data_IF_356118286979
#
_entry.id   IF_356118286979
#
_cell.length_a   1.000
_cell.length_b   1.000
_cell.length_c   1.000
_cell.angle_alpha   90.00
_cell.angle_beta   90.00
_cell.angle_gamma   90.00
#
_symmetry.space_group_name_H-M   'P 1'
#
loop_
_entity.id
_entity.type
_entity.pdbx_description
1 polymer ?
#
# COMPACT_ATOMS: atom_id res chain seq x y z
N UNK A 1 8.07 21.13 11.30
CA UNK A 1 9.48 20.88 11.08
C UNK A 1 9.71 19.73 10.67
N UNK A 2 10.07 19.18 9.18
CA UNK A 2 10.11 17.94 8.19
C UNK A 2 11.17 17.20 9.06
N UNK A 3 10.51 15.93 8.96
CA UNK A 3 10.99 14.54 9.81
C UNK A 3 12.52 14.29 8.89
N UNK A 4 12.30 14.72 7.45
CA UNK A 4 13.27 14.37 6.45
C UNK A 4 13.77 15.32 5.81
N UNK A 5 15.10 15.20 5.53
CA UNK A 5 15.62 16.62 4.79
C UNK A 5 15.60 16.19 3.07
N UNK A 6 15.66 16.76 2.52
CA UNK A 6 15.77 16.87 0.61
C UNK A 6 16.60 15.30 0.69
N UNK A 7 17.87 15.41 1.22
CA UNK A 7 18.97 14.29 1.04
C UNK A 7 18.53 13.09 0.96
N UNK A 8 17.81 13.18 2.43
CA UNK A 8 17.36 11.82 2.58
C UNK A 8 15.91 11.27 1.73
N UNK A 9 15.20 12.05 1.44
CA UNK A 9 14.57 11.62 0.55
C UNK A 9 14.70 11.85 -0.97
N UNK A 10 15.74 12.50 -1.40
CA UNK A 10 16.10 11.96 -2.31
C UNK A 10 16.75 10.35 -2.46
N UNK A 11 17.62 10.14 -1.55
CA UNK A 11 18.19 8.70 -0.99
C UNK A 11 16.88 7.74 -1.50
N UNK A 12 16.31 8.19 -0.58
CA UNK A 12 14.95 7.00 -0.06
C UNK A 12 13.73 6.89 -1.80
N UNK A 13 14.17 7.51 -2.54
CA UNK A 13 13.15 7.83 -3.59
C UNK A 13 13.67 6.96 -4.74
N UNK A 14 15.49 7.42 -4.80
CA UNK A 14 16.16 6.10 -5.72
C UNK A 14 16.02 4.62 -5.31
N UNK A 15 15.93 4.23 -3.82
CA UNK A 15 15.71 2.64 -3.53
C UNK A 15 14.32 2.06 -4.02
N UNK A 16 13.62 3.07 -3.69
CA UNK A 16 12.22 2.67 -4.41
C UNK A 16 11.65 2.78 -5.59
N UNK A 17 12.89 3.53 -6.33
CA UNK A 17 12.47 4.01 -7.72
C UNK A 17 12.74 1.66 -8.52
N UNK A 18 12.90 0.96 -7.87
CA UNK A 18 13.56 0.05 -8.50
C UNK A 18 12.53 -0.95 -8.86
N UNK A 19 10.84 -0.57 -7.94
CA UNK A 19 9.93 -1.11 -8.04
C UNK A 19 8.95 -0.26 -9.03
N UNK A 20 9.57 0.90 -9.49
CA UNK A 20 8.60 1.66 -10.07
C UNK A 20 7.63 2.60 -9.48
N UNK A 21 7.11 4.18 -10.28
CA UNK A 21 6.08 4.76 -9.39
C UNK A 21 5.04 5.07 -10.35
N UNK A 22 4.25 5.13 -10.01
CA UNK A 22 2.93 5.30 -10.43
C UNK A 22 1.95 4.31 -10.78
N UNK A 23 0.64 4.02 -11.49
CA UNK A 23 -0.23 3.23 -11.57
C UNK A 23 -0.64 2.90 -10.31
N UNK A 24 -0.52 1.56 -9.95
CA UNK A 24 -0.76 0.71 -8.47
C UNK A 24 0.43 1.69 -7.66
N UNK A 25 1.38 1.96 -7.92
CA UNK A 25 2.61 2.03 -6.84
C UNK A 25 2.09 3.97 -6.17
N UNK A 26 3.05 4.01 -5.36
CA UNK A 26 3.70 5.88 -5.13
C UNK A 26 3.43 6.40 -6.58
N UNK A 27 2.82 7.41 -6.79
CA UNK A 27 3.46 8.65 -7.22
C UNK A 27 4.84 9.39 -6.90
N UNK A 28 5.83 9.62 -7.13
CA UNK A 28 6.79 9.91 -6.32
C UNK A 28 6.71 11.54 -6.12
N UNK A 29 5.96 12.47 -6.45
CA UNK A 29 5.69 13.64 -5.97
C UNK A 29 4.58 13.62 -5.03
N UNK A 30 4.00 12.97 -5.14
CA UNK A 30 3.17 12.23 -4.18
C UNK A 30 3.52 12.12 -2.40
N UNK A 31 4.68 10.89 -3.24
CA UNK A 31 5.37 10.41 -2.22
C UNK A 31 6.13 11.51 -1.03
N UNK A 32 7.52 12.22 -1.72
CA UNK A 32 8.17 13.36 -1.56
C UNK A 32 6.99 14.17 -0.70
N UNK A 33 6.14 14.90 -1.26
CA UNK A 33 4.86 15.60 -0.64
C UNK A 33 4.73 15.23 0.72
N UNK A 34 4.45 13.77 1.07
CA UNK A 34 4.06 12.96 2.65
C UNK A 34 5.35 13.24 3.32
N UNK A 35 6.51 12.49 3.03
CA UNK A 35 7.56 12.85 3.69
C UNK A 35 8.28 14.22 4.12
N UNK A 36 7.94 14.94 3.32
CA UNK A 36 8.00 16.41 3.64
C UNK A 36 7.20 17.31 4.26
N UNK A 37 6.27 16.21 4.91
CA UNK A 37 5.07 17.14 5.37
C UNK A 37 5.21 17.73 6.52
N UNK A 38 6.04 16.97 7.32
CA UNK A 38 6.22 17.35 8.84
C UNK A 38 5.10 16.55 9.48
N UNK A 39 4.66 16.00 9.38
CA UNK A 39 3.80 14.90 10.11
C UNK A 39 4.53 13.53 10.93
N UNK A 40 4.00 14.10 12.11
CA UNK A 40 5.04 13.60 13.48
C UNK A 40 4.12 12.23 14.31
N UNK A 41 2.74 12.43 13.98
CA UNK A 41 1.74 11.58 14.80
C UNK A 41 1.38 10.19 13.40
N UNK A 42 0.74 9.59 14.36
CA UNK A 42 -0.20 8.62 14.02
C UNK A 42 -0.97 8.94 12.74
N UNK A 43 -0.64 7.80 11.85
CA UNK A 43 -1.24 8.10 10.57
C UNK A 43 -2.54 7.42 10.05
N UNK A 44 -3.38 7.26 9.49
CA UNK A 44 -4.19 6.16 9.39
C UNK A 44 -4.06 6.37 7.39
N UNK A 45 -3.99 5.21 6.81
CA UNK A 45 -3.92 4.75 5.53
C UNK A 45 -4.88 4.28 4.71
N UNK A 46 -6.29 4.84 4.00
CA UNK A 46 -7.06 4.42 3.85
C UNK A 46 -6.98 4.16 2.21
N UNK A 47 -6.98 2.96 2.01
CA UNK A 47 -6.69 1.83 0.94
C UNK A 47 -8.24 1.52 0.20
N UNK A 48 -8.30 2.18 -0.83
CA UNK A 48 -9.27 1.47 -1.79
C UNK A 48 -9.35 0.71 -2.91
N UNK A 49 -9.39 -0.68 -3.20
CA UNK A 49 -9.08 -1.33 -3.35
C UNK A 49 -9.99 -2.57 -4.73
N UNK A 50 -9.41 -2.18 -5.97
CA UNK A 50 -10.20 -2.91 -6.79
C UNK A 50 -9.26 -4.43 -7.26
N UNK A 51 -9.91 -5.43 -8.13
CA UNK A 51 -8.54 -6.59 -7.84
C UNK A 51 -9.15 -7.18 -9.56
N UNK A 52 -7.72 -7.88 -10.14
CA UNK A 52 -8.45 -8.32 -11.17
C UNK A 52 -9.30 -9.69 -11.10
N UNK A 53 -9.63 -9.73 -12.10
CA UNK A 53 -11.01 -11.32 -11.76
C UNK A 53 -9.87 -12.18 -11.58
N UNK A 54 -8.80 -12.68 -12.58
CA UNK A 54 -8.09 -13.55 -12.06
C UNK A 54 -6.47 -12.84 -11.98
N UNK A 55 -5.87 -13.50 -11.29
CA UNK A 55 -4.35 -12.83 -10.80
C UNK A 55 -3.60 -13.11 -12.00
N UNK A 56 -2.46 -11.44 -12.04
CA UNK A 56 -1.75 -11.50 -13.28
C UNK A 56 -0.47 -11.90 -12.75
N UNK A 57 0.15 -12.74 -12.30
CA UNK A 57 1.85 -13.35 -11.71
C UNK A 57 2.06 -13.34 -13.14
N UNK A 58 3.78 -13.07 -13.37
CA UNK A 58 4.55 -13.54 -14.03
C UNK A 58 4.51 -14.85 -14.84
N UNK A 59 4.79 -14.76 -16.24
CA UNK A 59 4.97 -16.14 -16.83
C UNK A 59 5.86 -17.38 -15.70
N UNK A 60 6.87 -16.80 -15.31
CA UNK A 60 7.99 -17.30 -14.88
C UNK A 60 7.93 -17.81 -13.48
N UNK A 61 6.98 -17.32 -12.81
CA UNK A 61 6.18 -17.26 -11.33
C UNK A 61 5.45 -18.31 -11.25
N UNK A 62 6.15 -19.26 -10.12
CA UNK A 62 5.33 -20.71 -10.03
C UNK A 62 3.85 -20.78 -9.44
N UNK A 63 3.03 -19.36 -9.23
CA UNK A 63 2.00 -19.57 -9.40
C UNK A 63 0.84 -18.43 -10.39
N UNK A 64 1.94 -18.75 -11.84
CA UNK A 64 1.45 -18.11 -12.65
C UNK A 64 0.14 -19.15 -13.49
N UNK A 65 0.35 -20.60 -13.15
CA UNK A 65 -0.77 -21.17 -13.45
C UNK A 65 -2.13 -21.90 -12.44
N UNK A 66 -1.73 -20.79 -11.15
CA UNK A 66 -2.52 -21.36 -10.10
C UNK A 66 -3.92 -21.42 -9.94
N UNK A 67 -4.66 -20.50 -10.84
CA UNK A 67 -5.94 -20.34 -10.82
C UNK A 67 -6.31 -19.40 -9.81
N UNK A 68 -5.61 -19.08 -9.45
CA UNK A 68 -5.68 -17.66 -8.26
C UNK A 68 -6.77 -16.27 -8.61
N UNK A 69 -7.68 -16.13 -7.71
CA UNK A 69 -8.45 -14.81 -8.22
C UNK A 69 -7.49 -13.59 -7.65
N UNK A 70 -7.86 -12.31 -8.45
CA UNK A 70 -6.89 -11.34 -8.27
C UNK A 70 -6.87 -11.19 -6.49
N UNK A 71 -7.89 -11.25 -5.66
CA UNK A 71 -8.51 -10.86 -4.35
C UNK A 71 -7.28 -12.03 -3.58
N UNK A 72 -7.59 -13.14 -4.18
CA UNK A 72 -6.59 -14.51 -3.62
C UNK A 72 -5.74 -14.09 -3.50
N UNK A 73 -4.90 -13.39 -4.48
CA UNK A 73 -3.16 -12.81 -5.01
C UNK A 73 -3.00 -12.00 -3.76
N UNK A 74 -3.80 -11.03 -3.52
CA UNK A 74 -3.69 -9.95 -3.05
C UNK A 74 -3.78 -10.25 -1.13
N UNK A 75 -4.42 -11.05 -1.05
CA UNK A 75 -4.82 -11.77 0.48
C UNK A 75 -3.42 -12.14 0.58
N UNK A 76 -2.44 -12.83 -0.27
CA UNK A 76 -1.10 -13.29 0.43
C UNK A 76 -0.67 -12.12 0.62
N UNK A 77 -0.22 -11.14 -0.14
CA UNK A 77 0.20 -9.74 -0.11
C UNK A 77 -0.43 -9.40 1.41
N UNK A 78 -1.71 -9.10 1.89
CA UNK A 78 -2.14 -8.71 3.01
C UNK A 78 -1.54 -9.16 4.13
N UNK A 79 -1.49 -10.56 4.03
CA UNK A 79 -1.01 -11.10 5.37
C UNK A 79 0.38 -11.14 5.51
N UNK A 80 1.84 -10.65 4.30
CA UNK A 80 2.80 -9.99 5.06
C UNK A 80 2.88 -8.74 5.44
N UNK A 81 2.28 -7.77 4.65
CA UNK A 81 1.93 -6.65 4.80
C UNK A 81 1.50 -6.49 6.45
N UNK A 82 0.28 -7.63 7.05
CA UNK A 82 -0.40 -7.10 8.33
C UNK A 82 1.06 -7.26 9.04
N UNK A 83 1.82 -8.45 9.11
CA UNK A 83 2.34 -8.48 9.94
C UNK A 83 3.49 -7.53 10.11
N UNK A 84 4.06 -6.97 8.86
CA UNK A 84 5.00 -5.90 8.69
C UNK A 84 4.57 -4.69 9.47
N UNK A 85 3.21 -4.12 9.35
CA UNK A 85 2.72 -3.19 10.28
C UNK A 85 2.12 -3.51 11.61
N UNK A 86 2.40 -4.24 12.22
CA UNK A 86 2.12 -5.29 13.68
C UNK A 86 3.25 -4.95 14.23
N UNK A 87 4.26 -5.63 13.32
CA UNK A 87 6.05 -5.86 14.10
C UNK A 87 6.11 -4.10 14.57
N UNK A 88 5.64 -3.17 13.61
CA UNK A 88 6.21 -1.46 13.76
C UNK A 88 5.40 -0.55 14.73
N UNK A 89 4.30 -1.64 15.54
CA UNK A 89 3.58 -0.80 16.04
C UNK A 89 2.18 -0.33 15.60
N UNK A 90 2.31 -0.63 14.50
CA UNK A 90 0.68 -0.12 13.56
C UNK A 90 -0.74 -1.28 13.81
N UNK A 91 -1.41 -0.89 13.19
CA UNK A 91 -2.50 -1.89 13.27
C UNK A 91 -3.63 -1.76 12.12
N UNK A 92 -4.58 -3.38 11.82
CA UNK A 92 -5.44 -2.67 11.08
C UNK A 92 -6.57 -2.17 11.42
N UNK A 93 -7.36 -1.06 11.29
CA UNK A 93 -8.23 -0.23 11.89
C UNK A 93 -9.33 -0.90 11.15
N UNK A 94 -9.78 -1.23 9.54
CA UNK A 94 -10.58 -1.38 9.47
C UNK A 94 -10.20 -2.26 8.24
N UNK A 95 -11.08 -3.19 7.79
CA UNK A 95 -11.23 -4.24 6.12
C UNK A 95 -12.61 -4.71 6.25
N UNK A 96 -13.45 -4.04 5.14
CA UNK A 96 -14.55 -4.38 4.67
C UNK A 96 -14.56 -4.59 3.29
N UNK A 97 -15.67 -5.50 2.98
CA UNK A 97 -16.45 -5.20 1.04
C UNK A 97 -16.92 -3.90 1.33
N UNK A 98 -16.73 -3.55 -0.13
CA UNK A 98 -17.18 -2.58 -0.64
C UNK A 98 -19.04 -2.82 -1.17
N UNK A 99 -19.93 -2.30 -0.76
CA UNK A 99 -21.16 -3.21 -1.60
C UNK A 99 -21.78 -1.88 -2.43
N UNK A 100 -21.16 -0.54 -2.46
CA UNK A 100 -21.65 0.37 -3.05
C UNK A 100 -21.19 1.74 -2.87
N UNK A 101 -20.94 2.51 -3.89
CA UNK A 101 -20.76 3.57 -3.95
C UNK A 101 -22.41 4.87 -3.43
N UNK A 102 -22.39 5.12 -2.08
CA UNK A 102 -23.68 5.72 -2.19
C UNK A 102 -23.84 7.33 -2.53
N UNK A 103 -22.71 7.83 -2.66
CA UNK A 103 -22.68 9.20 -3.04
C UNK A 103 -21.85 9.58 -3.93
N UNK A 104 -21.68 10.17 -5.01
CA UNK A 104 -20.30 10.71 -5.55
C UNK A 104 -20.79 9.78 -7.09
N UNK A 105 -19.44 9.48 -7.75
CA UNK A 105 -19.55 8.72 -9.00
C UNK A 105 -19.18 6.74 -8.61
N UNK A 106 -19.69 6.14 -9.40
CA UNK A 106 -19.43 4.50 -9.51
C UNK A 106 -18.15 4.54 -9.55
N UNK A 107 -17.31 3.92 -8.62
CA UNK A 107 -16.01 3.58 -8.87
C UNK A 107 -15.93 2.08 -8.67
N UNK A 108 -14.74 0.93 -9.29
CA UNK A 108 -15.04 -0.35 -9.13
C UNK A 108 -14.24 -1.30 -8.04
N UNK A 109 -14.42 -0.25 -6.94
CA UNK A 109 -14.16 -0.83 -5.70
C UNK A 109 -14.74 -1.97 -5.25
N UNK A 110 -13.69 -2.97 -4.79
CA UNK A 110 -13.78 -4.68 -4.39
C UNK A 110 -14.08 -4.39 -2.85
N UNK A 111 -12.93 -3.77 -1.69
CA UNK A 111 -12.41 -3.56 -0.88
C UNK A 111 -12.13 -2.60 -0.34
N UNK A 112 -12.37 -1.88 1.11
CA UNK A 112 -11.77 -0.69 1.89
C UNK A 112 -10.69 -1.19 3.27
N UNK A 113 -9.92 -0.96 3.15
CA UNK A 113 -8.84 -1.44 4.26
C UNK A 113 -8.15 -0.43 4.81
N UNK A 114 -8.11 0.19 6.41
CA UNK A 114 -7.52 1.30 6.82
C UNK A 114 -6.16 0.91 7.58
N UNK A 115 -5.28 1.09 7.23
CA UNK A 115 -3.96 1.05 8.50
C UNK A 115 -3.38 2.29 8.81
N UNK A 116 -3.32 2.14 10.40
CA UNK A 116 -2.65 2.54 11.20
C UNK A 116 -1.22 2.59 11.58
N UNK A 117 -0.81 3.69 11.23
CA UNK A 117 0.75 3.74 11.60
C UNK A 117 1.35 4.44 12.46
N UNK A 118 2.02 4.23 13.40
CA UNK A 118 2.86 4.64 14.78
C UNK A 118 3.05 6.52 14.09
N UNK A 119 3.37 6.72 12.69
CA UNK A 119 4.12 7.59 12.01
C UNK A 119 4.75 7.71 10.65
N UNK A 120 5.40 7.97 10.09
CA UNK A 120 5.74 7.75 8.70
C UNK A 120 7.12 7.10 8.72
N UNK A 121 7.80 7.12 9.44
CA UNK A 121 8.98 6.34 9.73
C UNK A 121 8.41 4.83 9.86
N UNK A 122 7.74 4.73 10.60
CA UNK A 122 7.33 3.16 10.28
C UNK A 122 6.82 2.63 8.83
N UNK A 123 6.19 3.32 8.47
CA UNK A 123 5.87 2.97 6.74
C UNK A 123 6.96 3.16 6.02
N UNK A 124 7.76 3.75 6.27
CA UNK A 124 9.29 3.85 5.58
C UNK A 124 9.62 2.39 6.02
N UNK A 125 10.38 2.44 6.62
CA UNK A 125 10.83 1.01 7.38
C UNK A 125 10.44 0.19 6.84
N UNK A 126 8.86 0.10 6.43
CA UNK A 126 8.56 -1.56 6.26
C UNK A 126 8.60 -1.09 4.58
N UNK A 127 8.18 -0.85 3.76
CA UNK A 127 8.77 -0.78 2.39
C UNK A 127 9.86 -0.68 2.30
N UNK A 128 10.87 -0.32 3.07
CA UNK A 128 12.00 -0.90 2.58
C UNK A 128 13.09 -1.67 2.95
N UNK A 129 11.94 -2.42 3.76
CA UNK A 129 12.38 -4.21 4.15
C UNK A 129 11.93 -5.14 2.97
N UNK A 130 13.23 -5.67 2.46
CA UNK A 130 13.67 -6.92 1.64
C UNK A 130 12.24 -8.11 1.84
N UNK A 131 12.43 -8.15 2.75
CA UNK A 131 11.04 -8.93 3.11
C UNK A 131 9.88 -9.22 3.05
N UNK A 132 9.29 -7.37 3.05
CA UNK A 132 7.96 -7.06 2.58
C UNK A 132 8.33 -6.62 1.25
N UNK A 133 9.08 -6.32 0.48
CA UNK A 133 9.12 -5.82 -1.00
C UNK A 133 9.13 -7.43 -1.43
N UNK A 134 9.80 -8.34 -0.72
CA UNK A 134 9.04 -10.20 -1.24
C UNK A 134 7.83 -10.16 -1.95
N UNK A 135 6.98 -9.62 -0.94
CA UNK A 135 5.17 -10.04 -0.92
C UNK A 135 4.89 -9.05 -2.23
N UNK A 136 5.74 -8.42 -2.59
CA UNK A 136 4.90 -7.26 -3.48
C UNK A 136 4.78 -8.22 -5.22
N UNK A 137 4.87 -8.54 -5.38
CA UNK A 137 4.31 -9.75 -6.50
C UNK A 137 2.54 -9.95 -6.33
N UNK A 138 2.74 -10.60 -5.17
CA UNK A 138 1.41 -10.88 -4.48
C UNK A 138 -0.14 -9.90 -4.92
N UNK A 139 0.77 -8.30 -4.79
CA UNK A 139 0.16 -7.29 -4.32
C UNK A 139 0.08 -6.67 -5.82
N UNK A 140 1.01 -6.91 -6.91
CA UNK A 140 0.87 -6.52 -8.34
C UNK A 140 -0.12 -7.75 -9.27
N UNK A 141 0.33 -9.09 -8.88
CA UNK A 141 -0.58 -9.67 -9.10
C UNK A 141 -2.13 -9.41 -9.29
N UNK A 142 -2.67 -9.31 -8.12
CA UNK A 142 -4.22 -9.36 -7.63
C UNK A 142 -4.50 -7.45 -7.91
N UNK A 143 -3.53 -6.83 -7.45
CA UNK A 143 -4.19 -5.08 -7.69
C UNK A 143 -4.51 -4.81 -9.06
N UNK A 144 -5.76 -4.58 -9.29
CA UNK A 144 -6.25 -4.10 -10.54
C UNK A 144 -6.05 -2.04 -10.68
N UNK A 145 -6.74 -1.38 -9.61
CA UNK A 145 -6.59 -0.40 -9.36
C UNK A 145 -6.93 -0.09 -8.12
N UNK A 146 -6.04 1.15 -7.16
CA UNK A 146 -5.97 1.45 -5.69
C UNK A 146 -6.03 2.97 -5.97
N UNK A 147 -6.64 3.70 -4.60
CA UNK A 147 -6.04 4.69 -4.23
C UNK A 147 -6.43 4.39 -2.78
N UNK A 148 -5.18 5.52 -1.83
CA UNK A 148 -4.46 5.58 -0.84
C UNK A 148 -4.49 6.86 -0.21
N UNK A 149 -5.53 6.97 0.03
CA UNK A 149 -5.74 8.32 1.20
C UNK A 149 -5.12 8.39 2.43
N UNK A 150 -3.54 9.42 2.56
CA UNK A 150 -2.92 9.81 3.90
C UNK A 150 -4.05 10.48 4.52
N UNK A 151 -4.68 10.37 5.95
CA UNK A 151 -4.97 10.78 6.87
C UNK A 151 -4.62 10.84 8.26
N UNK A 152 -4.95 11.94 8.83
CA UNK A 152 -4.20 12.28 10.44
C UNK A 152 -6.07 11.84 11.34
N UNK A 153 -5.68 10.97 12.55
CA UNK A 153 -6.68 10.89 13.11
C UNK A 153 -6.98 12.21 13.49
N UNK A 154 -8.41 12.56 14.01
CA UNK A 154 -8.49 13.55 15.04
C UNK A 154 -9.19 13.38 16.58
N UNK A 155 -9.48 11.92 16.59
CA UNK A 155 -10.22 11.46 17.79
C UNK A 155 -9.36 10.28 18.00
#
# INVERSE_FOLDING_TARGET
>A
MALWNDEEVDVLLRELGSHGFGGINPDQGQLRSLLESGEDGPLQFVNLLSYHADARYPEEHELAPSGLSGAEAYGRYGAVALDHVVRRGGTLVLYNDVLQVLIGQTAPWDQIAIMQYPGIDAFVNMIRDPDYQAGLVHRDAGLAETAILVSRPLL
#
